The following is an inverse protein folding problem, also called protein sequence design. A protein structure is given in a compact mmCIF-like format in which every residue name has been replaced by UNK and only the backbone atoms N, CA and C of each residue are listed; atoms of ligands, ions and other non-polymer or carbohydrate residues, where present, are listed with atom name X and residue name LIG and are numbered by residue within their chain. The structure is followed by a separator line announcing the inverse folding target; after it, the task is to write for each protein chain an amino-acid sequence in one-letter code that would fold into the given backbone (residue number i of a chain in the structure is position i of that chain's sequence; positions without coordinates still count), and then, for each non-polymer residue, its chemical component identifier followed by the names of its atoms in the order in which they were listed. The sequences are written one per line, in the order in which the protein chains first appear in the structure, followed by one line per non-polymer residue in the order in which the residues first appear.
data_IF_972494777622
#
_entry.id   IF_972494777622
#
_cell.length_a   1.000
_cell.length_b   1.000
_cell.length_c   1.000
_cell.angle_alpha   90.00
_cell.angle_beta   90.00
_cell.angle_gamma   90.00
#
_symmetry.space_group_name_H-M   'P 1'
#
loop_
_entity.id
_entity.type
_entity.pdbx_description
1 polymer ?
#
# COMPACT_ATOMS: atom_id res chain seq x y z
N UNK A 1 24.26 -8.90 3.94
CA UNK A 1 23.60 -7.32 4.21
C UNK A 1 22.74 -7.60 5.17
N UNK A 2 22.80 -6.56 5.88
CA UNK A 2 21.76 -5.58 6.56
C UNK A 2 20.17 -6.31 6.34
N UNK A 3 19.06 -6.61 6.89
CA UNK A 3 18.14 -6.09 6.66
C UNK A 3 17.09 -5.64 7.59
N UNK A 4 16.31 -4.93 7.54
CA UNK A 4 15.58 -4.12 8.20
C UNK A 4 13.51 -4.41 7.75
N UNK A 5 12.95 -4.68 8.97
CA UNK A 5 11.35 -5.19 8.31
C UNK A 5 10.72 -4.09 8.20
N UNK A 6 9.78 -4.20 7.38
CA UNK A 6 8.83 -3.16 7.01
C UNK A 6 8.06 -2.85 8.66
N UNK A 7 8.00 -1.36 8.55
CA UNK A 7 6.42 -0.62 9.43
C UNK A 7 5.41 -0.32 8.22
N UNK A 8 4.27 -1.07 9.09
CA UNK A 8 3.10 -1.45 7.60
C UNK A 8 2.09 -0.26 8.86
N UNK A 9 1.29 0.48 7.73
CA UNK A 9 0.13 0.67 8.26
C UNK A 9 -1.00 0.92 6.82
N UNK A 10 -1.91 0.52 7.15
CA UNK A 10 -3.55 0.66 6.39
C UNK A 10 -3.92 2.25 7.13
N UNK A 11 -4.18 3.12 5.88
CA UNK A 11 -4.57 4.16 6.19
C UNK A 11 -6.68 3.79 5.44
N UNK A 12 -6.97 4.28 6.02
CA UNK A 12 -8.24 4.65 5.95
C UNK A 12 -8.84 5.73 4.55
N UNK A 13 -9.68 5.02 3.67
CA UNK A 13 -9.83 5.80 2.84
C UNK A 13 -10.61 8.03 3.83
N UNK A 14 -10.10 8.73 2.87
CA UNK A 14 -10.48 10.17 3.70
C UNK A 14 -12.15 10.46 3.85
N UNK A 15 -12.43 10.73 5.19
CA UNK A 15 -13.55 11.65 5.23
C UNK A 15 -14.59 12.20 4.09
N UNK A 16 -13.97 12.69 3.11
CA UNK A 16 -14.66 13.62 1.73
C UNK A 16 -15.24 12.12 0.68
N UNK A 17 -14.06 10.57 0.98
CA UNK A 17 -14.96 10.00 -0.11
C UNK A 17 -15.61 9.11 1.12
N UNK A 18 -15.64 8.78 2.21
CA UNK A 18 -16.72 7.96 3.16
C UNK A 18 -17.84 9.08 3.45
N UNK A 19 -18.10 10.35 2.69
CA UNK A 19 -19.54 11.12 3.13
C UNK A 19 -20.29 10.87 1.94
N UNK A 20 -20.03 9.62 1.16
CA UNK A 20 -20.64 9.09 -0.14
C UNK A 20 -20.10 10.13 -1.65
N UNK A 21 -19.85 11.25 -1.43
CA UNK A 21 -19.46 11.84 -1.88
C UNK A 21 -19.21 11.41 -3.72
N UNK A 22 -18.17 10.37 -3.44
CA UNK A 22 -17.40 9.72 -4.28
C UNK A 22 -17.96 8.21 -4.59
N UNK A 23 -18.24 7.39 -5.87
CA UNK A 23 -18.40 6.61 -6.00
C UNK A 23 -17.67 5.30 -5.64
N UNK A 24 -16.31 5.30 -5.48
CA UNK A 24 -14.91 4.69 -5.11
C UNK A 24 -14.66 4.88 -3.68
N UNK A 25 -13.87 4.07 -2.81
CA UNK A 25 -13.23 4.22 -1.93
C UNK A 25 -11.71 3.47 -2.09
N UNK A 26 -10.88 4.70 -1.70
CA UNK A 26 -9.17 4.44 -1.49
C UNK A 26 -8.70 3.66 -0.30
N UNK A 27 -8.09 2.68 -0.33
CA UNK A 27 -7.15 2.26 0.46
C UNK A 27 -5.89 2.50 0.54
N UNK A 28 -4.84 3.04 1.33
CA UNK A 28 -3.67 3.08 1.51
C UNK A 28 -2.69 2.46 2.19
N UNK A 29 -1.37 1.12 1.43
CA UNK A 29 -0.90 0.98 2.06
C UNK A 29 0.36 1.68 2.35
N UNK A 30 1.04 2.56 3.47
CA UNK A 30 2.08 3.19 4.08
C UNK A 30 3.41 1.99 4.39
N UNK A 31 3.96 1.70 3.86
CA UNK A 31 5.62 0.75 4.23
C UNK A 31 6.86 1.98 4.38
N UNK A 32 7.44 1.35 5.54
CA UNK A 32 8.45 2.40 5.68
C UNK A 32 9.72 1.62 6.70
N UNK A 33 10.95 2.20 6.40
CA UNK A 33 11.79 1.59 7.54
C UNK A 33 12.47 0.54 7.37
N UNK A 34 12.24 -0.48 5.79
CA UNK A 34 13.02 -1.49 5.51
C UNK A 34 13.81 -1.00 4.79
N UNK A 35 15.02 -2.53 4.57
CA UNK A 35 15.78 -2.37 3.82
C UNK A 35 15.93 -4.18 3.36
N UNK A 36 15.93 -4.55 2.19
CA UNK A 36 16.66 -3.80 0.76
C UNK A 36 14.77 -2.73 0.27
N UNK A 37 15.35 -1.98 -0.45
CA UNK A 37 13.84 -1.26 -0.83
C UNK A 37 13.21 -1.87 -1.83
N UNK A 38 13.42 -2.51 -2.63
CA UNK A 38 12.46 -3.57 -3.09
C UNK A 38 11.76 -4.41 -2.22
N UNK A 39 10.09 -4.55 -2.66
CA UNK A 39 9.24 -4.91 -1.54
C UNK A 39 8.14 -5.35 -2.43
N UNK A 40 7.47 -6.38 -2.37
CA UNK A 40 5.72 -6.43 -2.92
C UNK A 40 4.93 -6.23 -1.94
N UNK A 41 3.67 -5.56 -2.41
CA UNK A 41 2.58 -5.40 -1.89
C UNK A 41 1.25 -5.75 -2.47
N UNK A 42 0.80 -6.69 -2.01
CA UNK A 42 -0.52 -7.48 -1.88
C UNK A 42 -1.71 -7.28 -1.56
N UNK A 43 -2.63 -7.06 -2.23
CA UNK A 43 -4.29 -6.95 -1.65
C UNK A 43 -4.91 -8.04 -1.57
N UNK A 44 -5.57 -8.38 -0.28
CA UNK A 44 -6.26 -9.35 -0.35
C UNK A 44 -7.58 -8.18 0.28
N UNK A 45 -8.76 -9.14 -0.10
CA UNK A 45 -10.32 -9.01 0.26
C UNK A 45 -11.07 -10.56 0.94
N UNK A 46 -11.09 -10.18 2.02
CA UNK A 46 -11.66 -11.31 2.55
C UNK A 46 -10.99 -12.54 2.62
N UNK A 47 -9.68 -12.63 3.01
CA UNK A 47 -8.43 -13.50 2.62
C UNK A 47 -8.31 -13.88 1.49
N UNK A 48 -9.26 -13.85 0.24
CA UNK A 48 -9.06 -13.67 -1.02
C UNK A 48 -8.04 -13.33 -1.46
N UNK A 49 -7.34 -13.15 -2.37
CA UNK A 49 -6.44 -12.68 -3.43
C UNK A 49 -7.03 -11.48 -4.33
N UNK A 50 -7.11 -10.38 -4.56
CA UNK A 50 -7.74 -9.67 -5.69
C UNK A 50 -6.61 -9.98 -6.94
N UNK A 51 -7.54 -10.64 -7.76
CA UNK A 51 -6.66 -10.72 -9.29
C UNK A 51 -7.16 -9.89 -10.08
N UNK A 52 -5.96 -8.64 -9.86
CA UNK A 52 -6.15 -7.62 -10.58
C UNK A 52 -5.38 -6.39 -9.82
N UNK A 53 -4.89 -6.77 -8.69
CA UNK A 53 -3.76 -6.06 -8.41
C UNK A 53 -2.48 -6.89 -8.71
N UNK A 54 -2.21 -6.35 -10.30
CA UNK A 54 -0.22 -6.48 -9.86
C UNK A 54 0.18 -5.37 -9.33
N UNK A 55 0.54 -5.83 -7.99
CA UNK A 55 1.38 -5.61 -7.19
C UNK A 55 1.85 -4.22 -7.75
N UNK A 56 1.31 -3.12 -6.92
CA UNK A 56 2.33 -1.41 -7.54
C UNK A 56 3.79 -1.86 -6.63
N UNK A 57 4.31 -2.17 -7.72
CA UNK A 57 5.49 -2.20 -7.57
C UNK A 57 6.15 -0.20 -7.17
N UNK A 58 6.34 0.03 -6.19
CA UNK A 58 6.45 1.51 -5.65
C UNK A 58 8.34 1.46 -5.63
N UNK A 59 8.31 2.02 -6.40
CA UNK A 59 9.84 2.55 -7.09
C UNK A 59 9.64 3.64 -6.31
N UNK A 60 10.36 4.54 -5.08
CA UNK A 60 10.35 5.11 -4.44
C UNK A 60 11.25 6.34 -5.65
N UNK A 61 10.50 7.87 -5.41
CA UNK A 61 11.23 8.48 -6.23
C UNK A 61 12.68 8.98 -5.92
N UNK A 62 13.91 8.79 -7.21
CA UNK A 62 14.64 9.04 -6.60
C UNK A 62 15.14 9.95 -5.94
N UNK A 63 15.59 9.80 -4.51
CA UNK A 63 16.14 10.88 -3.75
C UNK A 63 17.30 11.52 -4.49
N UNK A 64 16.65 12.87 -5.15
CA UNK A 64 17.85 13.83 -5.72
C UNK A 64 18.24 14.20 -4.14
#
# INVERSE_FOLDING_TARGET
GKRLPPSVFLLPPPPEERSGSRPTLSLTCLVRGFFPEAIDVQWQKNQEHIGGSSGSSAAAPDAG
#
